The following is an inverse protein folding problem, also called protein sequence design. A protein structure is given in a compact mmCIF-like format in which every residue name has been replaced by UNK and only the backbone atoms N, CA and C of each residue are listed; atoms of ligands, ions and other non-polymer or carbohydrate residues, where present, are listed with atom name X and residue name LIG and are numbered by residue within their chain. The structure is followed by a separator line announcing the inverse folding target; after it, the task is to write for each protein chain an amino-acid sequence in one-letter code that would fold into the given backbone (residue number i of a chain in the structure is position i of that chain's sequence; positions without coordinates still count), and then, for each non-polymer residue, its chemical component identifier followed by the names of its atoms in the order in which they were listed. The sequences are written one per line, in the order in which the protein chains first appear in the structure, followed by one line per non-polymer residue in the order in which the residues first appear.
data_IF_856070914096
#
_entry.id   IF_856070914096
#
_cell.length_a   1.000
_cell.length_b   1.000
_cell.length_c   1.000
_cell.angle_alpha   90.00
_cell.angle_beta   90.00
_cell.angle_gamma   90.00
#
_symmetry.space_group_name_H-M   'P 1'
#
loop_
_entity.id
_entity.type
_entity.pdbx_description
1 polymer ?
#
# COMPACT_ATOMS: atom_id res chain seq x y z
N UNK A 1 14.55 9.04 12.15
CA UNK A 1 14.38 9.99 10.87
C UNK A 1 13.51 10.93 11.56
N UNK A 2 11.81 10.27 12.17
CA UNK A 2 11.16 11.05 12.15
C UNK A 2 11.31 11.97 13.79
N UNK A 3 11.79 11.18 14.66
CA UNK A 3 12.02 12.68 16.01
C UNK A 3 12.98 13.66 15.61
N UNK A 4 14.05 13.37 14.74
CA UNK A 4 15.06 14.14 13.78
C UNK A 4 14.44 15.06 13.17
N UNK A 5 12.92 14.77 12.76
CA UNK A 5 12.58 15.94 11.63
C UNK A 5 11.72 16.48 12.55
N UNK A 6 10.69 15.80 13.60
CA UNK A 6 10.21 16.66 14.49
C UNK A 6 11.13 17.69 15.30
N UNK A 7 11.74 17.81 15.49
CA UNK A 7 12.72 18.65 16.43
C UNK A 7 14.12 19.65 15.13
N UNK A 8 14.27 19.02 13.86
CA UNK A 8 14.91 20.03 13.20
C UNK A 8 13.82 20.54 12.38
N UNK A 9 12.78 19.87 11.95
CA UNK A 9 11.84 20.78 10.94
C UNK A 9 11.37 22.07 11.30
N UNK A 10 11.08 22.90 10.30
CA UNK A 10 10.37 24.50 10.41
C UNK A 10 9.72 24.12 10.50
N UNK A 11 9.12 24.53 11.92
CA UNK A 11 7.15 24.86 12.75
C UNK A 11 7.06 25.96 12.25
N UNK A 12 7.99 26.99 12.27
CA UNK A 12 7.44 28.13 12.12
C UNK A 12 6.87 28.43 10.48
N UNK A 13 7.59 27.98 9.32
CA UNK A 13 7.11 28.39 7.91
C UNK A 13 6.45 26.59 7.70
N UNK A 14 5.49 26.56 7.43
CA UNK A 14 4.18 25.14 7.39
C UNK A 14 5.01 24.83 6.00
N UNK A 15 5.09 25.95 4.83
CA UNK A 15 5.03 25.87 3.50
C UNK A 15 6.65 24.73 3.84
N UNK A 16 7.62 24.93 4.31
CA UNK A 16 8.96 24.60 4.41
C UNK A 16 9.03 23.22 5.66
N UNK A 17 8.23 23.22 6.31
CA UNK A 17 7.99 22.07 6.85
C UNK A 17 8.23 20.05 6.66
N UNK A 18 8.45 19.81 5.39
CA UNK A 18 8.78 18.59 4.65
C UNK A 18 10.55 18.31 4.92
N UNK A 19 10.34 17.42 5.32
CA UNK A 19 11.78 16.51 5.56
C UNK A 19 12.92 17.10 4.19
N UNK A 20 12.48 17.24 3.46
CA UNK A 20 13.13 17.80 2.37
C UNK A 20 13.92 18.77 2.31
N UNK A 21 13.40 20.01 2.77
CA UNK A 21 14.00 21.26 3.36
C UNK A 21 14.98 20.65 4.56
N UNK A 22 14.22 20.12 5.69
CA UNK A 22 15.49 19.85 6.14
C UNK A 22 16.85 19.47 6.02
N UNK A 23 16.61 18.54 4.76
CA UNK A 23 17.98 17.96 4.20
C UNK A 23 18.29 18.71 3.43
N UNK A 24 17.76 19.72 2.78
CA UNK A 24 18.40 20.75 1.56
C UNK A 24 19.29 21.83 2.97
N UNK A 25 18.60 22.33 4.27
CA UNK A 25 19.04 23.02 5.05
C UNK A 25 20.81 22.41 5.83
N UNK A 26 20.41 21.32 6.40
CA UNK A 26 21.69 20.37 7.24
C UNK A 26 22.37 19.48 6.28
N UNK A 27 21.91 19.34 4.93
CA UNK A 27 23.01 18.09 4.23
C UNK A 27 22.43 17.05 4.74
N UNK A 28 22.62 16.04 3.95
CA UNK A 28 22.13 14.76 4.37
C UNK A 28 22.95 13.75 5.07
N UNK A 29 24.49 13.93 5.00
CA UNK A 29 25.39 13.39 6.14
C UNK A 29 25.04 13.98 7.40
N UNK A 30 24.90 14.85 7.24
CA UNK A 30 24.58 15.59 9.24
C UNK A 30 22.86 15.24 9.67
N UNK A 31 22.45 14.56 8.81
CA UNK A 31 21.12 14.43 8.91
C UNK A 31 21.16 13.07 9.39
N UNK A 32 21.90 11.94 8.45
CA UNK A 32 22.44 10.61 8.81
C UNK A 32 22.92 10.07 10.14
N UNK A 33 24.29 11.14 10.42
CA UNK A 33 24.49 11.01 11.51
C UNK A 33 23.60 11.30 12.94
N UNK A 34 23.00 12.32 12.67
CA UNK A 34 21.31 12.13 13.74
C UNK A 34 21.05 11.27 13.96
N UNK A 35 20.02 10.80 13.17
CA UNK A 35 19.68 9.71 13.04
C UNK A 35 20.41 8.55 13.41
N UNK A 36 21.47 8.22 13.30
CA UNK A 36 22.57 7.32 13.58
C UNK A 36 22.14 7.29 15.19
N UNK A 37 23.02 8.46 15.54
CA UNK A 37 23.30 8.85 17.07
C UNK A 37 21.84 8.20 18.06
N UNK A 38 20.28 8.85 17.47
CA UNK A 38 19.05 8.85 18.39
C UNK A 38 19.33 7.29 17.98
N UNK A 39 19.14 6.21 17.13
CA UNK A 39 19.01 4.85 16.60
C UNK A 39 19.86 4.02 17.80
N UNK A 40 20.92 4.56 18.03
CA UNK A 40 22.28 3.60 18.44
C UNK A 40 22.89 3.22 17.57
N UNK A 41 22.60 3.38 15.95
CA UNK A 41 23.30 2.20 15.02
C UNK A 41 23.88 2.99 14.13
N UNK A 42 24.78 2.21 13.71
CA UNK A 42 25.37 3.04 11.95
C UNK A 42 24.93 1.82 11.08
N UNK A 43 24.38 2.75 9.92
CA UNK A 43 23.79 2.31 8.38
C UNK A 43 24.97 1.77 7.87
N UNK A 44 24.74 0.66 7.05
CA UNK A 44 25.61 0.00 6.67
C UNK A 44 25.86 0.96 5.21
N UNK A 45 26.76 0.91 4.22
CA UNK A 45 26.82 1.48 2.66
C UNK A 45 25.81 0.78 2.09
N UNK A 46 25.66 1.72 1.04
CA UNK A 46 24.53 1.43 0.18
C UNK A 46 24.17 0.67 -0.52
N UNK A 47 23.50 -0.21 -0.88
CA UNK A 47 23.61 -1.59 -1.72
C UNK A 47 23.26 -1.17 -3.53
N UNK A 48 23.76 -1.43 -4.01
CA UNK A 48 23.34 -1.24 -5.92
C UNK A 48 21.91 -1.66 -6.19
N UNK A 49 21.25 -1.13 -6.14
CA UNK A 49 20.21 -1.95 -6.73
C UNK A 49 19.04 -1.26 -7.01
N UNK A 50 18.73 -1.47 -8.42
CA UNK A 50 17.92 -1.31 -9.89
C UNK A 50 16.25 -2.03 -9.73
N UNK A 51 15.29 -1.10 -9.56
CA UNK A 51 14.14 -1.39 -9.70
C UNK A 51 13.42 -1.71 -11.20
N UNK A 52 13.15 -2.96 -10.98
CA UNK A 52 12.53 -3.47 -12.73
C UNK A 52 10.76 -3.28 -12.78
N UNK A 53 10.72 -3.01 -11.86
CA UNK A 53 9.17 -2.68 -12.08
C UNK A 53 8.96 -2.03 -11.09
N UNK A 54 7.47 -1.37 -11.43
CA UNK A 54 6.26 0.14 -10.21
C UNK A 54 5.33 -0.61 -9.66
N UNK A 55 4.47 -2.06 -10.12
CA UNK A 55 3.71 -2.76 -9.56
C UNK A 55 3.28 -3.84 -8.66
N UNK A 56 2.17 -3.66 -7.70
CA UNK A 56 2.04 -4.85 -7.08
C UNK A 56 2.53 -6.09 -7.63
N UNK A 57 2.67 -7.38 -6.92
CA UNK A 57 2.91 -8.40 -7.21
C UNK A 57 1.53 -9.57 -6.70
N UNK A 58 0.61 -9.22 -7.69
CA UNK A 58 -0.74 -9.54 -6.63
C UNK A 58 -1.06 -10.98 -7.68
N UNK A 59 -1.17 -11.68 -6.07
CA UNK A 59 -1.63 -13.29 -5.90
C UNK A 59 -0.36 -13.94 -4.90
N UNK A 60 -0.03 -15.03 -4.90
CA UNK A 60 0.50 -15.81 -3.75
C UNK A 60 2.11 -15.52 -4.26
N UNK A 61 3.33 -14.99 -3.45
CA UNK A 61 4.40 -14.94 -3.09
C UNK A 61 4.79 -16.14 -2.11
N UNK A 62 5.92 -16.48 -2.11
CA UNK A 62 6.93 -17.02 -0.96
C UNK A 62 7.29 -15.97 -0.17
N UNK A 63 7.32 -16.44 1.46
CA UNK A 63 7.91 -15.69 1.91
C UNK A 63 9.18 -16.24 2.80
N UNK A 64 9.76 -15.95 3.89
CA UNK A 64 10.41 -16.25 4.88
C UNK A 64 10.55 -17.45 5.44
N UNK A 65 11.00 -18.54 5.48
CA UNK A 65 10.66 -19.21 6.35
C UNK A 65 10.04 -20.31 6.11
N UNK A 66 9.42 -20.47 4.90
CA UNK A 66 8.02 -21.59 4.73
C UNK A 66 6.76 -20.46 4.86
N UNK A 67 6.74 -19.14 5.38
CA UNK A 67 5.76 -18.29 4.91
C UNK A 67 5.43 -18.00 3.72
N UNK A 68 3.82 -18.06 3.26
CA UNK A 68 3.40 -17.25 1.99
C UNK A 68 2.90 -15.82 2.08
N UNK A 69 3.01 -14.82 1.27
CA UNK A 69 2.08 -13.85 1.28
C UNK A 69 0.93 -13.48 0.10
N UNK A 70 0.34 -13.14 0.34
CA UNK A 70 -1.43 -12.74 -0.82
C UNK A 70 -1.55 -11.17 -0.72
N UNK A 71 -0.81 -10.84 -1.90
CA UNK A 71 -0.97 -9.46 -2.24
C UNK A 71 -2.53 -9.49 -3.19
N UNK A 72 -3.39 -8.80 -2.98
CA UNK A 72 -4.47 -8.81 -3.10
C UNK A 72 -4.98 -7.14 -3.65
N UNK A 73 -5.94 -6.87 -5.20
CA UNK A 73 -5.90 -5.71 -5.93
C UNK A 73 -7.31 -5.17 -4.94
N UNK A 74 -6.84 -4.34 -4.47
CA UNK A 74 -8.14 -3.41 -3.80
C UNK A 74 -8.77 -2.63 -4.48
N UNK A 75 -9.22 -1.89 -5.45
CA UNK A 75 -10.07 -1.33 -6.40
C UNK A 75 -10.10 0.22 -5.48
N UNK A 76 -9.20 0.94 -5.64
CA UNK A 76 -8.97 2.69 -5.04
C UNK A 76 -8.79 2.05 -3.78
N UNK A 77 -8.39 1.43 -3.26
CA UNK A 77 -7.86 1.10 -1.86
C UNK A 77 -9.04 0.63 -0.85
N UNK A 78 -10.20 0.40 -1.32
CA UNK A 78 -11.39 0.35 -0.44
C UNK A 78 -12.13 -0.62 -0.25
N UNK A 79 -11.95 -0.98 0.54
CA UNK A 79 -12.76 -2.46 1.27
C UNK A 79 -14.34 -2.02 1.55
N UNK A 80 -14.90 -2.03 0.95
CA UNK A 80 -16.48 -1.68 1.58
C UNK A 80 -17.52 -3.32 1.11
N UNK A 81 -18.70 -3.07 1.65
CA UNK A 81 -19.08 -4.28 1.39
C UNK A 81 -20.66 -4.09 0.35
N UNK A 82 -20.84 -4.03 -0.98
CA UNK A 82 -21.53 -3.75 -1.90
C UNK A 82 -22.76 -5.13 -2.03
N UNK A 83 -23.74 -4.98 -2.31
CA UNK A 83 -24.90 -5.93 -2.69
C UNK A 83 -24.20 -7.29 -3.32
N UNK A 84 -23.74 -8.28 -3.21
CA UNK A 84 -23.36 -9.76 -3.90
C UNK A 84 -21.37 -9.54 -4.02
N UNK A 85 -20.68 -8.65 -3.23
CA UNK A 85 -19.90 -8.52 -3.12
C UNK A 85 -19.00 -8.24 -1.24
N UNK A 86 -18.86 -8.82 -0.94
CA UNK A 86 -19.01 -8.58 0.60
C UNK A 86 -17.73 -8.14 0.75
N UNK A 87 -17.09 -7.35 0.54
CA UNK A 87 -15.13 -7.08 0.56
C UNK A 87 -14.64 -7.02 1.39
N UNK A 88 -15.27 -6.07 2.78
CA UNK A 88 -15.03 -5.68 4.00
C UNK A 88 -15.12 -6.82 5.18
N UNK A 89 -16.65 -7.72 4.80
CA UNK A 89 -16.68 -8.68 5.87
C UNK A 89 -15.74 -10.18 5.57
N UNK A 90 -15.83 -10.34 4.28
CA UNK A 90 -14.16 -11.35 4.03
C UNK A 90 -13.23 -11.05 4.29
N UNK A 91 -12.56 -9.80 4.66
CA UNK A 91 -11.46 -9.18 4.85
C UNK A 91 -11.79 -9.43 6.67
N UNK A 92 -13.04 -9.21 7.06
CA UNK A 92 -12.57 -9.38 8.94
C UNK A 92 -12.59 -11.32 8.84
N UNK A 93 -13.28 -11.89 8.66
CA UNK A 93 -13.12 -13.39 8.09
C UNK A 93 -11.61 -13.66 8.54
N UNK A 94 -10.88 -13.10 7.31
CA UNK A 94 -9.68 -13.54 6.96
C UNK A 94 -8.53 -12.84 8.03
N UNK A 95 -8.87 -12.02 9.08
CA UNK A 95 -8.44 -11.21 10.28
C UNK A 95 -8.77 -12.20 11.15
N UNK A 96 -9.85 -12.90 11.37
CA UNK A 96 -9.92 -13.70 12.42
C UNK A 96 -8.92 -14.95 12.50
N UNK A 97 -8.61 -15.81 11.64
CA UNK A 97 -7.72 -16.63 11.75
C UNK A 97 -6.67 -16.18 11.05
N UNK A 98 -6.10 -15.23 10.59
CA UNK A 98 -4.46 -14.83 10.35
C UNK A 98 -3.96 -14.05 11.21
N UNK A 99 -2.60 -14.98 11.47
CA UNK A 99 -1.87 -14.58 12.63
C UNK A 99 -0.37 -13.67 12.30
N UNK A 100 -0.22 -13.76 11.62
CA UNK A 100 0.35 -12.58 10.91
C UNK A 100 0.45 -10.94 10.06
N UNK A 101 1.10 -10.27 9.40
CA UNK A 101 0.46 -8.87 9.05
C UNK A 101 -0.42 -8.86 7.96
N UNK A 102 -1.53 -7.55 7.82
CA UNK A 102 -1.76 -6.93 7.25
C UNK A 102 -0.87 -5.54 6.70
N UNK A 103 -0.33 -5.38 5.24
CA UNK A 103 0.89 -4.76 4.89
C UNK A 103 0.12 -3.79 3.44
N UNK A 104 -0.33 -2.47 3.65
CA UNK A 104 -0.52 -1.31 2.75
C UNK A 104 0.45 -1.60 1.90
N UNK A 105 0.14 -1.35 0.20
CA UNK A 105 1.29 -0.95 -0.38
C UNK A 105 1.01 0.39 -1.40
N UNK A 106 2.17 0.70 -1.59
CA UNK A 106 2.20 2.71 -2.56
C UNK A 106 1.04 2.48 -3.27
N UNK A 107 0.48 1.31 -4.17
CA UNK A 107 -0.58 1.35 -4.93
C UNK A 107 -2.03 1.10 -4.71
N UNK A 108 -2.30 1.21 -3.37
CA UNK A 108 -3.59 1.27 -2.60
C UNK A 108 -4.03 -0.25 -2.22
N UNK A 109 -3.08 -1.21 -2.56
CA UNK A 109 -3.15 -2.31 -2.53
C UNK A 109 -2.76 -3.14 -1.14
N UNK A 110 -3.61 -4.46 -0.96
CA UNK A 110 -3.11 -4.91 0.43
C UNK A 110 -2.36 -6.32 0.57
N UNK A 111 -1.04 -7.09 1.47
CA UNK A 111 -0.71 -7.67 1.28
C UNK A 111 -1.46 -8.50 3.27
N UNK A 112 -1.76 -9.73 2.74
CA UNK A 112 -2.07 -10.26 3.86
C UNK A 112 -0.65 -11.23 3.60
N UNK A 113 0.87 -11.00 4.88
CA UNK A 113 1.87 -11.36 5.06
C UNK A 113 1.92 -12.40 6.31
N UNK A 114 2.82 -12.93 5.87
CA UNK A 114 3.29 -13.94 7.09
C UNK A 114 2.05 -15.04 7.08
N UNK A 115 1.38 -15.70 6.06
CA UNK A 115 0.87 -16.70 6.26
C UNK A 115 1.38 -18.04 6.42
N UNK A 116 0.90 -18.99 7.18
CA UNK A 116 1.95 -20.02 7.39
C UNK A 116 0.92 -21.34 5.97
N UNK A 117 1.99 -21.94 6.32
CA UNK A 117 1.26 -23.12 4.92
C UNK A 117 0.19 -23.80 4.71
N UNK A 118 -0.02 -24.20 6.24
CA UNK A 118 -1.38 -24.84 7.01
C UNK A 118 -2.50 -24.00 6.73
N UNK A 119 -2.40 -22.73 6.94
CA UNK A 119 -3.88 -21.87 6.97
C UNK A 119 -3.65 -21.27 5.58
N UNK A 120 -3.00 -21.91 4.15
CA UNK A 120 -2.68 -20.98 2.97
C UNK A 120 -4.28 -21.24 2.24
N UNK A 121 -4.80 -22.51 2.23
CA UNK A 121 -5.75 -22.88 1.38
C UNK A 121 -7.11 -22.31 1.81
N UNK A 122 -7.04 -22.37 3.26
CA UNK A 122 -8.69 -21.43 4.00
C UNK A 122 -8.41 -19.92 3.67
N UNK A 123 -7.52 -19.32 4.09
CA UNK A 123 -7.26 -17.91 3.31
C UNK A 123 -7.49 -17.50 2.17
N UNK A 124 -6.98 -18.76 1.29
CA UNK A 124 -7.43 -18.41 -0.25
C UNK A 124 -9.09 -18.67 -0.11
N UNK A 125 -9.39 -19.99 0.19
CA UNK A 125 -11.01 -20.09 0.25
C UNK A 125 -12.03 -18.54 0.98
N UNK A 126 -11.24 -17.85 1.86
CA UNK A 126 -11.90 -16.60 2.49
C UNK A 126 -11.96 -15.64 1.54
N UNK A 127 -10.25 -15.44 0.61
CA UNK A 127 -10.54 -14.48 0.06
C UNK A 127 -11.22 -14.34 -1.74
N UNK A 128 -11.40 -15.52 -1.94
CA UNK A 128 -12.39 -16.24 -3.27
C UNK A 128 -14.04 -15.45 -2.63
N UNK A 129 -13.88 -16.33 -1.56
CA UNK A 129 -15.97 -16.31 -1.36
C UNK A 129 -16.34 -14.99 -1.36
N UNK A 130 -15.80 -14.04 -1.30
CA UNK A 130 -16.51 -12.80 -0.94
C UNK A 130 -15.76 -11.78 -2.32
N UNK A 131 -14.68 -12.09 -3.06
CA UNK A 131 -14.53 -11.77 -4.49
C UNK A 131 -13.48 -10.77 -4.33
N UNK A 132 -12.71 -11.10 -2.96
CA UNK A 132 -11.32 -10.14 -2.39
C UNK A 132 -10.34 -10.81 -3.76
N UNK A 133 -10.30 -12.10 -4.14
CA UNK A 133 -9.26 -12.58 -4.97
C UNK A 133 -9.63 -13.23 -6.31
N UNK A 134 -9.85 -12.11 -7.05
CA UNK A 134 -10.27 -12.43 -8.34
C UNK A 134 -9.41 -12.64 -9.50
N UNK A 135 -9.48 -13.52 -10.40
CA UNK A 135 -8.33 -14.25 -11.46
C UNK A 135 -8.55 -13.52 -13.03
N UNK A 136 -9.67 -12.65 -13.31
CA UNK A 136 -10.20 -12.31 -14.21
C UNK A 136 -10.00 -10.25 -14.42
N UNK A 137 -9.15 -9.85 -13.26
CA UNK A 137 -9.09 -8.48 -13.27
C UNK A 137 -8.02 -7.70 -14.03
N UNK A 138 -8.17 -7.20 -15.24
CA UNK A 138 -7.33 -6.66 -16.13
C UNK A 138 -5.92 -5.86 -15.86
N UNK A 139 -5.18 -5.90 -16.85
CA UNK A 139 -3.94 -5.32 -16.31
C UNK A 139 -4.36 -3.52 -16.16
N UNK A 140 -4.96 -3.13 -16.89
CA UNK A 140 -5.64 -1.56 -17.11
C UNK A 140 -6.05 -1.39 -15.64
N UNK A 141 -6.83 -2.61 -14.94
CA UNK A 141 -7.67 -1.90 -13.80
C UNK A 141 -6.90 -2.10 -12.77
N UNK A 142 -5.68 -3.19 -12.77
CA UNK A 142 -4.94 -3.00 -12.05
C UNK A 142 -3.73 -2.10 -11.48
N UNK A 143 -3.51 -1.18 -12.53
CA UNK A 143 -2.63 -0.24 -12.58
C UNK A 143 -3.09 1.41 -12.50
N UNK A 144 -4.58 1.25 -12.22
CA UNK A 144 -5.24 1.90 -12.18
C UNK A 144 -5.47 2.50 -11.00
N UNK A 145 -5.30 3.82 -10.89
CA UNK A 145 -5.63 4.21 -9.04
C UNK A 145 -5.78 6.16 -9.14
N UNK A 146 -6.56 6.18 -8.20
CA UNK A 146 -7.30 7.12 -7.59
C UNK A 146 -7.31 8.01 -6.41
N UNK A 147 -6.96 9.65 -6.31
CA UNK A 147 -7.02 9.93 -5.04
C UNK A 147 -8.21 9.65 -4.34
N UNK A 148 -8.88 10.10 -3.29
CA UNK A 148 -10.39 9.98 -2.69
C UNK A 148 -11.39 11.26 -3.22
N UNK A 149 -10.57 12.26 -3.96
CA UNK A 149 -11.32 13.17 -4.15
C UNK A 149 -12.56 13.81 -3.96
N UNK A 150 -13.07 14.55 -4.54
CA UNK A 150 -14.69 15.01 -4.76
C UNK A 150 -15.59 13.86 -4.05
N UNK A 151 -16.74 13.67 -3.38
CA UNK A 151 -16.85 14.73 -2.02
C UNK A 151 -15.98 14.80 -0.81
N UNK A 152 -15.15 13.76 -0.67
CA UNK A 152 -14.49 13.86 0.75
C UNK A 152 -13.05 14.51 0.93
N UNK A 153 -12.56 15.04 -0.34
CA UNK A 153 -11.55 15.88 0.01
C UNK A 153 -12.04 17.26 0.06
N UNK A 154 -11.52 17.86 0.77
CA UNK A 154 -12.18 19.98 0.54
C UNK A 154 -11.41 20.22 -0.74
N UNK A 155 -10.16 19.72 -0.53
CA UNK A 155 -9.27 20.41 -1.91
C UNK A 155 -9.84 19.99 -2.89
N UNK A 156 -10.61 19.33 -3.83
CA UNK A 156 -10.85 18.13 -4.76
C UNK A 156 -11.86 19.35 -5.43
N UNK A 157 -11.97 19.20 -6.49
CA UNK A 157 -13.07 20.27 -7.51
C UNK A 157 -13.69 19.33 -8.78
N UNK A 158 -13.08 17.54 -8.64
CA UNK A 158 -13.94 17.19 -9.32
C UNK A 158 -13.48 15.99 -8.25
N UNK A 159 -14.60 15.01 -9.02
CA UNK A 159 -14.65 13.09 -8.39
C UNK A 159 -13.40 12.64 -9.08
N UNK A 160 -12.39 11.51 -8.53
CA UNK A 160 -11.83 10.72 -9.02
C UNK A 160 -12.15 9.24 -8.65
N UNK A 161 -11.99 9.29 -7.78
CA UNK A 161 -12.02 7.75 -7.38
C UNK A 161 -13.21 6.69 -7.92
N UNK A 162 -13.99 7.63 -7.43
CA UNK A 162 -16.12 7.29 -7.59
C UNK A 162 -16.11 7.14 -9.03
N UNK A 163 -15.47 7.86 -10.28
CA UNK A 163 -15.45 7.80 -11.15
C UNK A 163 -14.87 7.01 -12.11
N UNK A 164 -13.06 6.56 -11.92
CA UNK A 164 -12.44 5.25 -12.28
C UNK A 164 -12.72 4.10 -12.74
N UNK A 165 -13.57 3.49 -11.95
CA UNK A 165 -14.19 2.11 -12.15
C UNK A 165 -15.19 2.23 -13.54
N UNK A 166 -15.53 3.13 -13.27
CA UNK A 166 -16.63 3.57 -15.02
C UNK A 166 -15.50 4.03 -16.30
N UNK A 167 -14.97 4.55 -15.37
CA UNK A 167 -14.06 4.53 -16.69
C UNK A 167 -13.32 3.78 -17.50
N UNK A 168 -12.78 3.02 -16.18
CA UNK A 168 -11.74 2.08 -16.58
C UNK A 168 -12.88 1.14 -17.56
N UNK A 169 -13.67 0.43 -17.30
CA UNK A 169 -14.90 -0.79 -17.54
C UNK A 169 -15.01 0.12 -19.23
N UNK A 170 -15.29 0.91 -19.38
CA UNK A 170 -15.70 1.63 -21.02
C UNK A 170 -14.48 1.61 -21.85
N UNK A 171 -12.87 1.66 -20.91
CA UNK A 171 -12.05 1.45 -21.85
C UNK A 171 -11.51 -0.01 -21.76
N UNK A 172 -11.97 -0.48 -21.07
CA UNK A 172 -11.78 -2.34 -21.29
C UNK A 172 -12.61 -2.92 -22.27
N UNK A 173 -13.80 -2.13 -22.41
CA UNK A 173 -14.76 -2.50 -23.53
C UNK A 173 -14.51 -2.03 -24.96
N UNK A 174 -13.17 -1.13 -25.39
CA UNK A 174 -13.20 -0.69 -26.80
C UNK A 174 -11.51 -1.74 -27.01
N UNK A 175 -10.95 -1.43 -25.78
CA UNK A 175 -9.97 -2.43 -26.09
C UNK A 175 -9.96 -4.17 -26.50
#
# INVERSE_FOLDING_TARGET
VVTTQRDWGNRVNRKNAKTKYTLDRVGVDTFKAEVEKRAGITFAESRPYEFTGRGDRIGWTEGYEGTHHLALFIENGRLLDKPNLPLKTGMAEIAKIHKGDFRMTANQNLIIAGVASEDKAEIERLARAPGLMADDVSVQRKNSMACVAFPTCPLAMAEAERYLPGLVTDVEAIL
#
